data_IF_470775633468
#
_entry.id   IF_470775633468
#
_cell.length_a   1.000
_cell.length_b   1.000
_cell.length_c   1.000
_cell.angle_alpha   90.00
_cell.angle_beta   90.00
_cell.angle_gamma   90.00
#
_symmetry.space_group_name_H-M   'P 1'
#
loop_
_entity.id
_entity.type
_entity.pdbx_description
1 polymer ?
#
# COMPACT_ATOMS: atom_id res chain seq x y z
N UNK A 1 13.42 7.15 -4.81
CA UNK A 1 14.06 8.06 -3.48
C UNK A 1 15.22 8.46 -3.49
N UNK A 2 15.13 9.78 -3.73
CA UNK A 2 16.98 9.92 -3.07
C UNK A 2 17.14 11.00 -2.28
N UNK A 3 17.94 10.62 -1.43
CA UNK A 3 18.54 11.20 -0.03
C UNK A 3 17.52 12.03 0.74
N UNK A 4 16.49 11.15 0.90
CA UNK A 4 15.01 11.30 1.58
C UNK A 4 15.43 11.58 3.28
N UNK A 5 15.14 12.95 3.61
CA UNK A 5 15.06 13.59 5.42
C UNK A 5 13.64 13.95 5.36
N UNK A 6 13.05 13.43 6.46
CA UNK A 6 11.81 13.54 6.94
C UNK A 6 11.65 14.49 8.30
N UNK A 7 10.42 15.47 8.46
CA UNK A 7 10.58 16.37 9.54
C UNK A 7 10.45 15.49 10.91
N UNK A 8 10.77 15.74 11.88
CA UNK A 8 10.67 14.83 12.89
C UNK A 8 11.98 13.93 12.92
N UNK A 9 12.97 13.77 12.23
CA UNK A 9 14.06 12.92 11.95
C UNK A 9 13.59 11.35 11.78
N UNK A 10 12.74 10.99 11.28
CA UNK A 10 12.32 9.72 11.41
C UNK A 10 12.75 8.90 10.29
N UNK A 11 13.65 9.57 9.04
CA UNK A 11 13.94 9.24 8.02
C UNK A 11 15.32 10.00 7.80
N UNK A 12 16.19 10.07 7.86
CA UNK A 12 17.90 10.41 7.35
C UNK A 12 18.27 10.05 6.37
N UNK A 13 18.34 10.85 5.52
CA UNK A 13 19.74 10.28 4.07
C UNK A 13 19.27 9.05 3.49
N UNK A 14 17.39 8.48 3.41
CA UNK A 14 17.36 7.44 2.77
C UNK A 14 16.91 7.74 1.43
N UNK A 15 17.78 6.79 0.94
CA UNK A 15 17.86 6.35 -0.60
C UNK A 15 17.43 5.16 -0.52
N UNK A 16 16.24 5.08 -1.84
CA UNK A 16 15.69 3.29 -2.70
C UNK A 16 15.09 3.46 -3.67
N UNK A 17 15.46 2.50 -4.63
CA UNK A 17 14.66 2.40 -5.69
C UNK A 17 13.85 1.20 -5.92
N UNK A 18 12.61 1.11 -6.65
CA UNK A 18 11.76 0.48 -6.51
C UNK A 18 11.66 -0.34 -8.30
N UNK A 19 12.01 -1.55 -8.63
CA UNK A 19 11.87 -1.95 -9.72
C UNK A 19 10.87 -2.66 -10.52
N UNK A 20 10.18 -2.61 -11.32
CA UNK A 20 9.27 -2.91 -12.00
C UNK A 20 8.52 -4.56 -11.76
N UNK A 21 7.60 -4.62 -11.25
CA UNK A 21 7.09 -6.08 -11.59
C UNK A 21 7.90 -6.86 -10.10
N UNK A 22 8.56 -5.55 -9.14
CA UNK A 22 8.75 -6.42 -7.52
C UNK A 22 8.19 -6.42 -6.42
N UNK A 23 8.36 -6.89 -5.60
CA UNK A 23 7.91 -6.91 -4.37
C UNK A 23 9.16 -6.19 -3.50
N UNK A 24 8.49 -4.91 -2.93
CA UNK A 24 10.40 -4.53 -2.29
C UNK A 24 9.43 -4.80 -0.87
N UNK A 25 10.06 -5.21 -0.03
CA UNK A 25 9.91 -5.22 1.38
C UNK A 25 10.78 -3.95 2.06
N UNK A 26 10.01 -3.40 3.23
CA UNK A 26 10.62 -2.80 4.04
C UNK A 26 10.33 -3.11 5.57
N UNK A 27 11.40 -3.65 6.14
CA UNK A 27 11.72 -3.70 7.45
C UNK A 27 11.89 -3.41 8.53
N UNK A 28 11.49 -3.05 9.97
CA UNK A 28 12.44 -2.75 11.23
C UNK A 28 11.74 -2.39 12.61
N UNK A 29 12.33 -2.48 13.65
CA UNK A 29 12.36 -1.91 14.79
C UNK A 29 10.74 -0.55 14.82
N UNK A 30 9.63 -1.16 15.75
CA UNK A 30 8.80 0.41 15.88
C UNK A 30 9.65 1.37 16.07
N UNK A 31 8.89 2.65 15.45
CA UNK A 31 9.35 3.94 15.09
C UNK A 31 10.85 3.84 14.45
N UNK A 32 11.48 3.41 13.32
CA UNK A 32 12.54 3.20 12.82
C UNK A 32 12.16 4.21 11.67
N UNK A 33 11.39 4.61 11.02
CA UNK A 33 10.53 5.23 9.70
C UNK A 33 10.21 4.50 8.84
N UNK A 34 9.60 3.23 8.76
CA UNK A 34 9.39 2.57 7.71
C UNK A 34 7.85 2.99 7.54
N UNK A 35 7.04 3.38 8.18
CA UNK A 35 5.54 4.20 8.25
C UNK A 35 5.98 5.17 7.95
N UNK A 36 6.44 6.46 8.30
CA UNK A 36 7.43 7.87 7.47
C UNK A 36 7.63 7.54 5.85
N UNK A 37 8.21 6.70 5.31
CA UNK A 37 8.79 6.28 4.09
C UNK A 37 7.23 6.05 3.41
N UNK A 38 6.56 4.86 3.63
CA UNK A 38 4.93 5.18 2.67
C UNK A 38 4.64 6.56 2.20
N UNK A 39 4.08 6.95 3.59
CA UNK A 39 3.59 8.29 3.43
C UNK A 39 4.30 9.48 2.72
N UNK A 40 5.71 9.39 2.31
CA UNK A 40 6.61 10.29 2.06
C UNK A 40 6.59 9.58 0.44
N UNK A 41 6.37 8.26 0.08
CA UNK A 41 6.38 7.31 -1.07
C UNK A 41 5.11 8.14 -2.03
N UNK A 42 4.10 8.47 -0.98
CA UNK A 42 2.91 8.47 -1.15
C UNK A 42 2.72 10.59 -1.76
N UNK A 43 3.47 11.36 -1.17
CA UNK A 43 3.39 12.33 -1.29
C UNK A 43 2.30 13.39 -0.39
N UNK A 44 2.39 12.64 0.74
CA UNK A 44 1.62 12.96 2.28
C UNK A 44 2.37 13.12 3.23
N UNK A 45 3.59 12.87 3.01
CA UNK A 45 4.63 13.88 3.99
C UNK A 45 5.73 14.83 3.29
N UNK A 46 5.72 15.99 4.18
CA UNK A 46 6.26 17.24 3.71
C UNK A 46 8.15 16.10 3.89
N UNK A 47 8.82 16.38 2.81
CA UNK A 47 10.68 16.40 3.20
C UNK A 47 10.86 17.55 3.12
N UNK A 48 12.60 17.40 4.29
CA UNK A 48 13.16 18.56 4.67
C UNK A 48 14.09 18.01 2.75
N UNK A 49 15.08 17.44 2.77
CA UNK A 49 15.57 17.21 2.02
C UNK A 49 15.71 15.53 1.30
N UNK A 50 16.25 16.33 -0.27
CA UNK A 50 15.46 15.10 -0.92
C UNK A 50 13.99 15.32 -2.27
N UNK A 51 14.25 13.78 -2.95
CA UNK A 51 12.90 13.81 -3.53
C UNK A 51 12.22 12.44 -3.84
N UNK A 52 11.35 12.63 -4.35
CA UNK A 52 10.72 11.36 -4.79
C UNK A 52 10.63 11.31 -6.05
N UNK A 53 10.80 10.53 -6.72
CA UNK A 53 10.72 10.92 -8.69
C UNK A 53 10.36 9.34 -9.33
N UNK A 54 9.24 9.70 -10.02
CA UNK A 54 8.96 8.69 -10.79
C UNK A 54 9.59 8.58 -11.37
N UNK A 55 10.43 7.65 -12.26
CA UNK A 55 11.28 7.71 -13.55
C UNK A 55 10.54 6.81 -14.45
N UNK A 56 9.66 6.59 -14.80
CA UNK A 56 8.65 6.23 -15.52
C UNK A 56 8.25 7.91 -16.44
N UNK A 57 8.54 8.73 -15.92
CA UNK A 57 8.18 9.98 -16.40
C UNK A 57 8.34 11.07 -16.13
N UNK A 58 9.82 10.99 -15.27
CA UNK A 58 10.89 12.37 -15.03
C UNK A 58 10.25 13.22 -13.45
N UNK A 59 8.85 12.93 -13.18
CA UNK A 59 8.17 13.99 -12.34
C UNK A 59 8.40 13.61 -11.03
N UNK A 60 7.84 14.36 -10.04
CA UNK A 60 8.60 14.56 -8.71
C UNK A 60 7.36 14.08 -7.99
N UNK A 61 7.28 13.17 -6.81
CA UNK A 61 6.01 13.09 -6.01
C UNK A 61 5.63 13.76 -4.84
N UNK A 62 4.96 14.89 -4.97
CA UNK A 62 4.98 15.83 -3.77
C UNK A 62 3.78 15.90 -3.04
N UNK A 63 2.42 15.49 -3.38
CA UNK A 63 1.24 15.48 -3.13
C UNK A 63 0.32 13.84 -3.62
N UNK A 64 -0.30 13.11 -2.43
CA UNK A 64 -1.11 12.52 -2.76
C UNK A 64 -2.12 12.73 -3.84
N UNK A 65 -2.45 13.58 -4.46
CA UNK A 65 -3.16 14.12 -6.15
C UNK A 65 -2.52 13.37 -6.83
N UNK A 66 -1.38 14.19 -6.81
CA UNK A 66 -0.04 13.81 -7.60
C UNK A 66 0.30 12.53 -7.95
N UNK A 67 0.68 11.79 -6.99
CA UNK A 67 0.91 10.19 -6.35
C UNK A 67 -0.67 9.46 -7.47
N UNK A 68 -1.70 9.63 -6.58
CA UNK A 68 -2.92 9.27 -7.46
C UNK A 68 -3.13 9.18 -8.98
N UNK A 69 -2.68 10.39 -9.64
CA UNK A 69 -2.69 10.64 -11.25
C UNK A 69 -1.90 9.90 -11.62
N UNK A 70 -0.46 9.53 -11.17
CA UNK A 70 0.85 8.42 -11.77
C UNK A 70 0.12 7.40 -11.47
N UNK A 71 -0.72 7.19 -11.04
CA UNK A 71 -1.10 5.09 -10.78
C UNK A 71 -0.51 5.07 -9.67
N UNK A 72 -0.39 5.65 -8.85
CA UNK A 72 0.15 5.20 -7.75
C UNK A 72 -0.95 4.95 -6.35
N UNK A 73 -1.08 3.57 -5.34
CA UNK A 73 -1.92 3.37 -4.58
C UNK A 73 -1.38 3.25 -3.33
N UNK A 74 -1.84 3.52 -2.15
CA UNK A 74 -1.40 3.95 -0.57
C UNK A 74 -2.62 3.33 0.04
N UNK A 75 -2.31 2.33 0.56
CA UNK A 75 -3.38 1.34 1.81
C UNK A 75 -2.46 1.33 3.28
N UNK A 76 -2.85 2.14 3.95
CA UNK A 76 -2.36 2.83 5.28
C UNK A 76 -2.67 1.96 6.51
N UNK A 77 -1.50 1.71 7.28
CA UNK A 77 -1.58 0.91 8.55
C UNK A 77 -2.69 1.10 9.62
N UNK A 78 -3.07 2.22 9.11
CA UNK A 78 -4.82 2.65 10.34
C UNK A 78 -5.89 2.49 9.37
N UNK A 79 -6.42 1.65 8.83
CA UNK A 79 -7.66 1.56 7.94
C UNK A 79 -8.74 2.00 8.99
N UNK A 80 -9.40 2.14 9.92
CA UNK A 80 -10.21 2.69 10.64
C UNK A 80 -10.14 4.26 10.42
N UNK A 81 -9.02 4.62 10.48
CA UNK A 81 -8.59 5.97 10.55
C UNK A 81 -8.64 6.97 9.24
N UNK A 82 -7.55 6.43 8.41
CA UNK A 82 -6.79 7.14 7.42
C UNK A 82 -7.96 6.22 6.07
N UNK A 83 -7.88 5.29 6.35
CA UNK A 83 -8.35 4.29 4.25
C UNK A 83 -9.91 4.71 4.16
N UNK A 84 -10.88 4.30 5.59
CA UNK A 84 -12.15 4.08 5.38
C UNK A 84 -12.88 5.32 5.53
N UNK A 85 -13.93 5.95 5.15
CA UNK A 85 -15.46 6.50 5.53
C UNK A 85 -16.14 5.43 6.54
N UNK A 86 -15.85 5.62 7.54
CA UNK A 86 -16.36 4.19 8.65
C UNK A 86 -18.43 4.41 8.50
N UNK A 87 -18.81 5.28 8.19
CA UNK A 87 -20.01 6.24 8.14
C UNK A 87 -20.54 6.25 7.26
N UNK A 88 -20.04 5.60 5.87
CA UNK A 88 -20.27 5.85 4.22
C UNK A 88 -19.83 4.20 3.75
N UNK A 89 -20.88 4.17 2.84
CA UNK A 89 -21.26 3.33 2.27
C UNK A 89 -20.13 2.01 1.73
N UNK A 90 -20.24 0.67 1.85
CA UNK A 90 -19.04 0.57 0.46
C UNK A 90 -18.75 0.79 -0.64
N UNK A 91 -19.65 1.23 -1.19
CA UNK A 91 -19.98 1.77 -2.28
C UNK A 91 -19.09 2.81 -2.54
N UNK A 92 -19.38 4.04 -1.55
CA UNK A 92 -18.78 5.68 -1.60
C UNK A 92 -17.28 5.16 -1.43
N UNK A 93 -16.54 3.86 -0.04
CA UNK A 93 -15.65 3.52 -0.02
C UNK A 93 -14.66 3.65 -1.52
N UNK A 94 -15.06 2.46 -2.02
CA UNK A 94 -14.56 1.91 -3.12
C UNK A 94 -14.39 3.27 -4.19
N UNK A 95 -15.73 3.50 -4.38
CA UNK A 95 -15.95 5.12 -5.64
C UNK A 95 -14.78 5.46 -5.52
N UNK A 96 -14.49 6.02 -4.16
CA UNK A 96 -13.47 7.23 -3.63
C UNK A 96 -12.12 7.11 -4.01
N UNK A 97 -11.62 5.90 -5.11
CA UNK A 97 -10.19 6.14 -5.46
C UNK A 97 -10.47 6.04 -6.95
N UNK A 98 -11.97 5.67 -7.21
CA UNK A 98 -11.98 5.23 -8.87
C UNK A 98 -13.10 6.16 -10.10
N UNK A 99 -13.66 7.17 -9.05
CA UNK A 99 -14.42 8.13 -9.39
C UNK A 99 -13.72 8.76 -10.89
N UNK A 100 -12.66 8.99 -10.97
CA UNK A 100 -12.01 10.01 -11.59
C UNK A 100 -11.81 8.93 -13.28
N UNK A 101 -11.72 7.56 -13.04
CA UNK A 101 -11.74 6.53 -14.01
C UNK A 101 -13.21 6.20 -14.52
N UNK A 102 -13.95 6.38 -14.12
CA UNK A 102 -15.26 6.06 -14.39
C UNK A 102 -15.58 7.39 -14.86
N UNK A 103 -15.70 7.85 -14.45
CA UNK A 103 -16.20 9.51 -15.00
C UNK A 103 -16.49 9.76 -16.17
N UNK A 104 -17.61 9.98 -17.29
CA UNK A 104 -17.93 10.58 -18.23
C UNK A 104 -17.89 11.85 -18.43
N UNK A 105 -16.89 12.55 -19.13
CA UNK A 105 -17.27 13.88 -18.59
C UNK A 105 -17.43 14.30 -17.23
N UNK A 106 -18.43 14.90 -16.88
CA UNK A 106 -19.24 15.39 -15.92
C UNK A 106 -20.04 14.34 -14.80
N UNK A 107 -20.56 13.64 -16.05
CA UNK A 107 -21.13 12.24 -15.20
C UNK A 107 -21.07 11.31 -14.91
N UNK A 108 -21.23 10.40 -14.06
CA UNK A 108 -20.73 9.39 -13.32
C UNK A 108 -22.32 8.63 -13.38
N UNK A 109 -21.89 7.81 -14.76
CA UNK A 109 -23.35 6.72 -15.11
C UNK A 109 -23.51 5.68 -13.60
N UNK A 110 -24.68 5.66 -13.25
CA UNK A 110 -25.04 4.86 -12.24
C UNK A 110 -24.80 3.25 -13.05
N UNK A 111 -25.17 3.04 -13.61
CA UNK A 111 -25.10 1.77 -14.38
C UNK A 111 -23.39 1.17 -13.96
N UNK A 112 -22.73 1.67 -14.61
CA UNK A 112 -21.50 1.74 -14.74
C UNK A 112 -20.37 1.89 -13.28
N UNK A 113 -21.24 2.41 -12.45
CA UNK A 113 -20.33 2.75 -11.37
C UNK A 113 -21.20 1.23 -10.22
N UNK A 114 -22.26 0.53 -10.67
CA UNK A 114 -22.84 -0.26 -9.94
C UNK A 114 -22.11 -1.43 -10.66
N UNK A 115 -22.23 -2.17 -11.75
CA UNK A 115 -21.07 -2.51 -12.11
C UNK A 115 -19.79 -2.76 -11.93
N UNK A 116 -19.30 -2.01 -11.62
CA UNK A 116 -17.66 -1.73 -11.16
C UNK A 116 -17.92 -2.15 -9.18
N UNK A 117 -18.11 -1.53 -8.91
CA UNK A 117 -18.97 -1.74 -7.09
C UNK A 117 -19.04 -3.52 -7.04
N UNK A 118 -20.18 -4.10 -8.12
CA UNK A 118 -20.37 -5.41 -7.61
C UNK A 118 -19.45 -6.19 -8.36
N UNK A 119 -18.83 -5.98 -9.49
CA UNK A 119 -17.57 -6.63 -9.67
C UNK A 119 -16.45 -7.05 -8.52
N UNK A 120 -15.97 -5.69 -8.12
CA UNK A 120 -15.07 -5.61 -6.97
C UNK A 120 -15.34 -6.41 -5.60
N UNK A 121 -16.70 -6.29 -5.67
CA UNK A 121 -17.14 -6.77 -4.34
C UNK A 121 -17.17 -8.15 -4.37
N UNK A 122 -17.83 -8.71 -5.12
CA UNK A 122 -17.43 -10.47 -5.94
C UNK A 122 -15.66 -10.89 -5.97
N UNK A 123 -14.92 -9.94 -6.74
CA UNK A 123 -13.87 -10.25 -7.18
C UNK A 123 -13.09 -10.60 -5.70
N UNK A 124 -13.14 -9.66 -4.41
CA UNK A 124 -12.19 -10.12 -3.33
C UNK A 124 -13.40 -10.59 -2.47
N UNK A 125 -14.37 -11.14 -2.79
CA UNK A 125 -15.30 -11.71 -1.82
C UNK A 125 -15.48 -11.25 -0.37
N UNK A 126 -16.35 -9.46 -0.89
CA UNK A 126 -16.32 -8.92 0.36
C UNK A 126 -17.83 -9.62 1.42
N UNK A 127 -17.92 -10.00 2.21
CA UNK A 127 -19.02 -10.25 3.05
C UNK A 127 -19.90 -8.89 3.07
N UNK A 128 -20.74 -8.84 2.90
CA UNK A 128 -21.87 -7.63 3.07
C UNK A 128 -23.03 -8.20 2.71
N UNK A 129 -24.21 -7.25 3.59
CA UNK A 129 -25.84 -7.31 3.40
C UNK A 129 -26.15 -6.96 1.67
N UNK A 130 -25.11 -5.80 1.69
CA UNK A 130 -25.63 -5.21 0.88
C UNK A 130 -24.38 -3.98 0.09
N UNK A 131 -24.26 -3.37 -1.24
CA UNK A 131 -23.02 -2.25 -0.98
C UNK A 131 -23.47 -1.02 -0.78
N UNK A 132 -24.41 -0.60 -0.01
CA UNK A 132 -25.20 0.31 0.56
C UNK A 132 -24.89 -0.05 2.37
N UNK A 133 -24.50 -0.66 2.40
CA UNK A 133 -24.01 -0.91 4.02
C UNK A 133 -22.90 -0.18 4.34
N UNK A 134 -23.05 0.43 5.71
CA UNK A 134 -22.36 1.68 6.31
C UNK A 134 -20.60 0.27 6.13
N UNK A 135 -20.03 0.82 6.43
CA UNK A 135 -18.26 0.18 6.39
C UNK A 135 -17.93 -0.26 7.63
N UNK A 136 -18.73 0.79 8.79
CA UNK A 136 -18.58 0.54 10.18
C UNK A 136 -19.11 -0.91 11.01
N UNK A 137 -20.20 -1.84 9.99
CA UNK A 137 -20.38 -2.88 10.50
C UNK A 137 -19.69 -4.08 9.82
N UNK A 138 -18.76 -3.92 9.37
CA UNK A 138 -18.47 -4.76 8.46
C UNK A 138 -17.28 -5.39 9.43
N UNK A 139 -16.60 -6.94 9.24
CA UNK A 139 -15.54 -7.43 10.08
C UNK A 139 -14.16 -6.82 9.49
N UNK A 140 -13.49 -7.20 10.63
CA UNK A 140 -12.08 -6.24 10.01
C UNK A 140 -11.14 -6.68 8.84
N UNK A 141 -11.41 -7.90 8.48
CA UNK A 141 -11.10 -8.55 7.26
C UNK A 141 -11.94 -7.98 6.28
N UNK A 142 -13.14 -7.96 6.17
CA UNK A 142 -13.93 -7.53 5.15
C UNK A 142 -13.94 -5.94 5.19
N UNK A 143 -13.65 -5.05 6.06
CA UNK A 143 -12.97 -3.62 5.76
C UNK A 143 -11.96 -3.96 5.39
N UNK A 144 -10.65 -4.61 5.32
CA UNK A 144 -9.23 -4.55 4.49
C UNK A 144 -9.93 -4.57 3.42
N UNK A 145 -10.31 -5.86 2.85
CA UNK A 145 -11.35 -5.62 1.36
C UNK A 145 -11.31 -5.03 1.21
N UNK A 146 -12.14 -3.89 1.12
CA UNK A 146 -13.29 -3.00 0.98
C UNK A 146 -11.49 -2.19 0.86
N UNK A 147 -11.20 -1.64 1.72
CA UNK A 147 -9.72 -0.87 1.14
C UNK A 147 -8.62 -1.34 0.24
N UNK A 148 -8.16 -2.62 -0.05
CA UNK A 148 -7.95 -3.26 -0.87
C UNK A 148 -9.22 -3.17 -2.71
N UNK A 149 -10.29 -3.11 -2.26
CA UNK A 149 -11.36 -2.93 -3.50
C UNK A 149 -11.12 -1.16 -4.34
N UNK A 150 -10.46 -0.49 -3.50
CA UNK A 150 -10.11 1.00 -3.53
C UNK A 150 -8.66 0.80 -4.72
N UNK A 151 -8.35 0.28 -4.45
CA UNK A 151 -6.84 -0.10 -5.37
C UNK A 151 -6.62 -0.83 -6.36
N UNK A 152 -7.26 -2.28 -6.40
CA UNK A 152 -7.62 -2.88 -7.40
C UNK A 152 -8.18 -2.41 -8.14
N UNK A 153 -9.38 -1.37 -8.20
CA UNK A 153 -10.78 -0.88 -8.77
C UNK A 153 -10.06 0.14 -9.99
N UNK A 154 -9.03 0.92 -8.97
CA UNK A 154 -8.35 2.03 -9.74
C UNK A 154 -7.47 1.50 -10.45
N UNK A 155 -6.52 0.27 -10.37
CA UNK A 155 -5.71 -0.17 -11.27
C UNK A 155 -4.36 0.20 -11.06
N UNK A 156 -3.76 0.20 -9.86
CA UNK A 156 -2.98 1.31 -9.92
C UNK A 156 -1.56 0.47 -10.83
N UNK A 157 -0.63 0.98 -10.61
CA UNK A 157 0.96 0.53 -11.54
C UNK A 157 1.93 0.20 -9.86
N UNK A 158 1.97 1.53 -8.77
CA UNK A 158 2.40 0.95 -8.07
C UNK A 158 1.85 1.22 -6.85
N UNK A 159 2.22 0.44 -5.90
CA UNK A 159 1.10 0.18 -4.83
C UNK A 159 2.18 0.16 -3.53
N UNK A 160 1.42 0.68 -2.62
CA UNK A 160 2.16 1.00 -0.81
C UNK A 160 1.57 0.56 -0.12
N UNK A 161 2.43 -0.88 0.97
CA UNK A 161 1.06 -1.30 1.48
C UNK A 161 1.81 -0.92 2.59
N UNK A 162 1.51 -0.65 3.40
CA UNK A 162 1.53 0.15 5.49
C UNK A 162 0.83 -1.06 5.64
N UNK A 163 0.94 -1.86 6.31
CA UNK A 163 0.73 -3.39 7.43
C UNK A 163 -0.34 -3.80 6.79
N UNK A 164 -0.68 -4.15 5.63
CA UNK A 164 -1.77 -4.69 5.04
C UNK A 164 -2.42 -6.06 5.05
N UNK A 165 -1.51 -6.55 6.06
CA UNK A 165 -2.99 -7.76 6.69
C UNK A 165 -2.73 -7.42 8.65
N UNK A 166 -2.54 -6.02 9.16
CA UNK A 166 -2.50 -5.81 10.29
C UNK A 166 -4.38 -6.44 10.99
N UNK A 167 -3.81 -6.89 12.36
CA UNK A 167 -5.46 -7.18 12.60
C UNK A 167 -6.61 -7.87 11.30
N UNK A 168 -5.85 -8.83 10.86
CA UNK A 168 -7.21 -9.88 10.18
C UNK A 168 -7.07 -11.21 10.31
N UNK A 169 -7.52 -12.15 10.72
CA UNK A 169 -7.19 -13.94 11.05
C UNK A 169 -6.47 -13.85 9.85
N UNK A 170 -6.11 -15.11 9.97
CA UNK A 170 -5.44 -16.36 9.14
C UNK A 170 -5.95 -16.35 8.14
N UNK A 171 -7.36 -16.56 7.75
CA UNK A 171 -8.18 -16.82 6.45
C UNK A 171 -7.59 -15.83 5.16
N UNK A 172 -7.76 -14.05 5.85
CA UNK A 172 -7.79 -12.89 5.39
C UNK A 172 -6.84 -13.00 4.78
N UNK A 173 -5.92 -12.85 5.52
CA UNK A 173 -4.17 -12.78 5.66
C UNK A 173 -3.90 -13.68 4.56
N UNK A 174 -4.13 -14.94 4.00
CA UNK A 174 -3.51 -15.68 3.38
C UNK A 174 -4.08 -15.14 1.55
N UNK A 175 -5.53 -14.13 1.35
CA UNK A 175 -6.21 -14.03 0.68
C UNK A 175 -5.77 -12.90 0.15
N UNK A 176 -5.13 -11.88 1.11
CA UNK A 176 -4.59 -10.57 0.71
C UNK A 176 -3.18 -11.27 0.21
N UNK A 177 -2.29 -12.41 0.90
CA UNK A 177 -0.59 -12.58 -0.04
C UNK A 177 -1.33 -13.10 -1.24
N UNK A 178 -2.26 -13.62 -1.50
CA UNK A 178 -2.37 -14.19 -3.28
C UNK A 178 -2.90 -13.27 -4.02
N UNK A 179 -3.57 -12.00 -3.36
CA UNK A 179 -4.06 -10.95 -4.22
C UNK A 179 -2.68 -9.97 -4.30
N UNK A 180 -1.81 -9.89 -3.32
CA UNK A 180 -0.94 -9.30 -3.49
C UNK A 180 0.13 -9.97 -4.89
N UNK A 181 0.37 -10.97 -4.75
CA UNK A 181 1.17 -11.76 -5.50
C UNK A 181 0.45 -11.44 -7.30
N UNK A 182 -0.46 -11.67 -7.05
CA UNK A 182 -1.54 -11.67 -8.00
C UNK A 182 -1.01 -10.30 -9.22
N UNK A 183 -1.33 -9.40 -8.23
CA UNK A 183 -0.91 -8.12 -8.72
C UNK A 183 0.05 -7.47 -9.25
N UNK A 184 1.41 -8.25 -8.39
CA UNK A 184 2.57 -8.52 -9.11
C UNK A 184 2.58 -9.21 -10.14
N UNK A 185 2.16 -10.62 -10.24
CA UNK A 185 2.11 -11.16 -11.88
C UNK A 185 1.41 -9.70 -13.02
N UNK A 186 0.73 -9.57 -12.59
CA UNK A 186 -0.08 -8.42 -13.54
C UNK A 186 0.85 -7.66 -14.27
N UNK A 187 2.54 -7.19 -12.96
CA UNK A 187 3.22 -5.99 -13.56
C UNK A 187 3.46 -5.34 -12.80
N UNK A 188 2.46 -5.37 -11.75
CA UNK A 188 2.56 -3.92 -10.41
C UNK A 188 3.55 -4.15 -9.96
N UNK A 189 3.96 -2.42 -9.31
CA UNK A 189 5.40 -2.61 -8.64
C UNK A 189 4.68 -2.32 -6.91
N UNK A 190 5.20 -3.26 -6.18
CA UNK A 190 4.86 -3.10 -4.69
C UNK A 190 5.62 -2.59 -3.84
N UNK A 191 5.40 -1.76 -3.13
CA UNK A 191 6.59 -1.44 -1.40
C UNK A 191 5.55 -2.06 -0.81
N UNK A 192 5.95 -2.98 0.30
CA UNK A 192 5.37 -3.46 0.97
C UNK A 192 6.39 -3.40 2.75
N UNK A 193 5.85 -2.67 3.84
CA UNK A 193 6.02 -2.22 4.49
C UNK A 193 4.97 -3.09 6.04
N UNK A 194 6.21 -3.98 6.33
CA UNK A 194 5.10 -5.08 7.94
C UNK A 194 6.68 -4.95 8.82
N UNK A 195 5.74 -4.90 9.97
CA UNK A 195 6.22 -5.31 11.52
C UNK A 195 6.50 -6.94 11.59
N UNK A 196 5.43 -7.48 10.40
CA UNK A 196 5.86 -9.29 11.02
C UNK A 196 7.18 -9.54 9.67
N UNK A 197 7.99 -9.71 10.00
CA UNK A 197 9.34 -10.27 9.41
C UNK A 197 9.13 -11.33 8.49
N UNK A 198 7.92 -12.45 9.11
CA UNK A 198 7.79 -13.58 8.84
C UNK A 198 7.04 -13.18 7.10
N UNK A 199 6.44 -12.17 7.45
CA UNK A 199 5.59 -11.78 6.32
C UNK A 199 6.39 -11.28 4.90
N UNK A 200 7.16 -10.70 5.35
CA UNK A 200 8.36 -9.96 4.43
C UNK A 200 8.76 -10.34 3.65
N UNK A 201 9.54 -11.85 4.86
CA UNK A 201 10.25 -13.14 3.96
C UNK A 201 9.39 -13.92 3.08
N UNK A 202 8.35 -14.05 3.90
CA UNK A 202 7.48 -14.54 2.88
C UNK A 202 7.00 -14.31 1.44
N UNK A 203 7.17 -13.09 1.11
CA UNK A 203 6.43 -12.27 -0.07
C UNK A 203 7.00 -11.14 -1.04
N UNK A 204 8.61 -10.82 -0.16
CA UNK A 204 9.26 -10.22 -1.10
C UNK A 204 10.26 -10.64 -1.77
N UNK A 205 10.25 -9.61 -2.84
CA UNK A 205 11.98 -9.74 -4.12
C UNK A 205 13.21 -10.04 -3.37
N UNK A 206 13.23 -8.77 -2.01
CA UNK A 206 14.06 -7.97 -2.12
C UNK A 206 13.85 -7.08 -0.21
N UNK A 207 14.16 -6.98 0.36
CA UNK A 207 13.83 -6.63 1.76
C UNK A 207 15.12 -5.55 2.12
N UNK A 208 14.64 -4.00 2.67
CA UNK A 208 15.53 -3.20 2.85
C UNK A 208 15.20 -3.33 4.76
N UNK A 209 16.09 -3.31 5.48
CA UNK A 209 15.78 -2.92 6.55
C UNK A 209 16.37 -1.46 7.34
N UNK A 210 15.62 -1.17 8.03
CA UNK A 210 15.69 0.34 9.01
C UNK A 210 15.94 0.25 10.29
N UNK A 211 16.24 1.26 10.46
CA UNK A 211 16.63 1.35 12.25
C UNK A 211 17.44 2.75 12.04
N UNK A 212 16.80 3.28 13.22
CA UNK A 212 16.56 5.07 13.57
C UNK A 212 17.00 5.70 12.48
N UNK A 213 15.84 5.82 11.18
CA UNK A 213 15.48 6.18 9.79
C UNK A 213 16.36 6.18 9.21
N UNK A 214 17.53 5.16 9.41
CA UNK A 214 18.41 4.62 8.02
C UNK A 214 18.69 3.41 8.00
N UNK A 215 18.88 3.35 6.54
CA UNK A 215 18.93 1.79 6.14
C UNK A 215 20.20 0.94 6.85
N UNK A 216 20.05 0.06 7.18
CA UNK A 216 21.20 -0.85 7.76
C UNK A 216 21.46 -2.07 7.05
N UNK A 217 20.29 -2.57 6.43
CA UNK A 217 20.61 -4.07 5.43
C UNK A 217 19.99 -3.99 4.39
N UNK A 218 19.61 -4.92 3.03
CA UNK A 218 19.48 -5.06 2.10
C UNK A 218 19.56 -6.70 1.98
N UNK A 219 18.60 -7.52 2.05
CA UNK A 219 18.72 -9.18 1.84
C UNK A 219 17.92 -9.14 0.37
N UNK A 220 18.16 -10.17 -0.48
CA UNK A 220 17.62 -10.25 -1.42
C UNK A 220 17.41 -11.83 -1.13
N UNK A 221 15.76 -12.10 -2.20
CA UNK A 221 15.03 -14.16 -2.07
C UNK A 221 16.25 -14.82 -2.33
N UNK A 222 17.42 -14.12 -3.77
CA UNK A 222 17.90 -15.60 -4.02
C UNK A 222 19.24 -15.67 -3.30
N UNK A 223 19.56 -14.79 -2.28
CA UNK A 223 20.85 -15.08 -1.76
C UNK A 223 20.19 -15.57 -0.32
N UNK A 224 18.87 -15.78 -0.27
CA UNK A 224 18.33 -16.97 1.04
C UNK A 224 17.98 -15.53 1.95
N UNK A 225 16.93 -15.17 2.18
CA UNK A 225 16.44 -14.41 3.60
C UNK A 225 16.33 -15.11 4.77
N UNK A 226 17.41 -15.21 5.42
CA UNK A 226 17.92 -15.92 6.79
C UNK A 226 16.94 -14.65 8.08
N UNK A 227 16.56 -15.04 8.96
CA UNK A 227 15.31 -14.14 9.67
C UNK A 227 16.26 -13.96 10.65
N UNK A 228 17.02 -14.71 11.79
CA UNK A 228 18.71 -14.37 12.42
C UNK A 228 19.32 -13.16 11.75
N UNK A 229 19.87 -13.76 10.23
CA UNK A 229 20.44 -12.14 9.91
C UNK A 229 20.31 -10.62 10.25
N UNK A 230 18.63 -11.01 9.55
CA UNK A 230 17.50 -9.83 9.74
C UNK A 230 17.78 -9.34 10.48
N UNK A 231 17.47 -9.77 11.30
CA UNK A 231 17.24 -9.63 13.25
C UNK A 231 18.31 -9.10 13.64
N UNK A 232 19.61 -9.39 13.61
CA UNK A 232 20.90 -9.45 13.98
C UNK A 232 21.31 -7.79 13.56
N UNK A 233 20.88 -7.16 11.61
CA UNK A 233 21.44 -5.84 12.13
C UNK A 233 19.90 -4.99 12.50
N UNK A 234 18.54 -5.08 12.52
CA UNK A 234 17.80 -4.42 13.15
C UNK A 234 17.81 -4.30 14.81
N UNK A 235 18.86 -4.99 15.38
CA UNK A 235 18.78 -4.80 16.80
C UNK A 235 20.37 -4.09 17.12
#
# INVERSE_FOLDING_TARGET
>A
MDNITTGFGMLMNFSMELHKGEILGIGGLSHCGMHELGKALFGEMKLLEGEVIDTRCGDKINSPRGALLKGYGYVSKDRDKEALVLTASIADNILAAGFDKLQKGPFLLPADARKYIDGLIQELSIKCASPSQDVQYLSGGNKQKVVFGKWVGRNCDILILDCPTRGVDIGVKAAMYHLIDRMRQDGKSIVMISEELTELIGMCDRLLVLKDGQQVGEFTHNEGMNENQIIDVMI
#
